data_IF_784587278782
#
_entry.id   IF_784587278782
#
_cell.length_a   1.000
_cell.length_b   1.000
_cell.length_c   1.000
_cell.angle_alpha   90.00
_cell.angle_beta   90.00
_cell.angle_gamma   90.00
#
_symmetry.space_group_name_H-M   'P 1'
#
loop_
_entity.id
_entity.type
_entity.pdbx_description
1 polymer ?
#
# COMPACT_ATOMS: atom_id res chain seq x y z
N UNK A 1 -17.94 -0.82 32.25
CA UNK A 1 -17.88 -0.63 30.82
C UNK A 1 -17.27 0.75 30.56
N UNK A 2 -15.90 0.49 30.07
CA UNK A 2 -15.58 1.49 29.50
C UNK A 2 -13.95 0.86 28.47
N UNK A 3 -13.71 0.19 27.73
CA UNK A 3 -13.10 -0.67 27.25
C UNK A 3 -11.49 0.39 26.33
N UNK A 4 -12.33 1.73 26.02
CA UNK A 4 -11.55 2.80 25.75
C UNK A 4 -10.22 3.36 25.52
N UNK A 5 -9.95 3.25 26.95
CA UNK A 5 -8.14 3.29 27.43
C UNK A 5 -7.43 2.77 27.22
N UNK A 6 -7.66 1.10 27.01
CA UNK A 6 -6.12 0.13 26.97
C UNK A 6 -5.72 0.50 25.48
N UNK A 7 -6.29 1.00 24.31
CA UNK A 7 -5.68 1.30 22.97
C UNK A 7 -4.56 2.36 22.60
N UNK A 8 -4.64 3.40 23.87
CA UNK A 8 -3.56 4.93 23.90
C UNK A 8 -2.19 4.57 24.62
N UNK A 9 -2.54 3.63 25.37
CA UNK A 9 -1.12 3.56 25.98
C UNK A 9 0.04 2.68 25.76
N UNK A 10 0.64 3.17 24.77
CA UNK A 10 2.25 2.87 24.95
C UNK A 10 3.25 2.39 25.90
N UNK A 11 3.12 1.54 26.59
CA UNK A 11 3.88 0.50 28.19
C UNK A 11 5.27 0.51 27.51
N UNK A 12 5.79 1.79 27.41
CA UNK A 12 7.44 1.01 27.08
C UNK A 12 7.79 0.94 28.60
N UNK A 13 8.03 -0.21 29.02
CA UNK A 13 8.84 -0.68 30.29
C UNK A 13 8.12 -1.92 30.86
N UNK A 14 8.73 -3.35 30.05
CA UNK A 14 9.86 -4.27 30.97
C UNK A 14 10.28 -4.82 29.91
N UNK A 15 11.60 -5.29 31.09
CA UNK A 15 12.40 -5.62 29.99
C UNK A 15 12.67 -7.29 30.34
N UNK A 16 11.80 -8.14 29.33
CA UNK A 16 12.12 -8.94 29.00
C UNK A 16 11.90 -8.83 27.15
N UNK A 17 12.99 -9.70 26.34
CA UNK A 17 13.58 -9.57 25.10
C UNK A 17 12.60 -9.54 24.44
N UNK A 18 12.29 -8.70 23.74
CA UNK A 18 11.07 -8.20 23.07
C UNK A 18 11.29 -8.56 21.42
N UNK A 19 11.05 -9.93 21.25
CA UNK A 19 10.88 -10.93 20.54
C UNK A 19 10.39 -10.14 19.90
N UNK A 20 10.97 -8.97 18.73
CA UNK A 20 10.16 -8.34 17.30
C UNK A 20 10.10 -9.43 16.73
N UNK A 21 8.87 -10.32 16.23
CA UNK A 21 8.69 -11.33 15.24
C UNK A 21 8.86 -10.10 14.13
N UNK A 22 10.49 -10.62 13.27
CA UNK A 22 10.61 -10.12 11.81
C UNK A 22 9.37 -10.89 11.00
N UNK A 23 7.83 -10.57 11.19
CA UNK A 23 7.17 -10.38 10.06
C UNK A 23 7.73 -9.40 9.09
N UNK A 24 8.24 -10.03 8.07
CA UNK A 24 9.79 -8.96 7.57
C UNK A 24 9.28 -7.59 7.36
N UNK A 25 9.53 -6.94 8.00
CA UNK A 25 9.33 -5.01 8.22
C UNK A 25 8.26 -4.29 7.09
N UNK A 26 8.49 -4.89 6.22
CA UNK A 26 7.93 -5.01 4.82
C UNK A 26 6.62 -5.27 5.22
N UNK A 27 5.92 -6.52 5.58
CA UNK A 27 3.98 -6.71 6.03
C UNK A 27 3.79 -5.54 7.07
N UNK A 28 4.37 -5.39 8.23
CA UNK A 28 4.31 -4.55 8.94
C UNK A 28 3.88 -2.94 8.31
N UNK A 29 4.87 -2.66 7.77
CA UNK A 29 5.07 -1.60 6.59
C UNK A 29 3.69 -1.15 5.65
N UNK A 30 3.50 -2.49 5.19
CA UNK A 30 2.33 -2.33 4.31
C UNK A 30 1.30 -2.45 4.47
N UNK A 31 1.16 -3.26 6.22
CA UNK A 31 -0.35 -3.32 6.84
C UNK A 31 -0.68 -1.78 7.57
N UNK A 32 0.25 -1.27 8.19
CA UNK A 32 0.26 0.27 8.70
C UNK A 32 -0.36 1.40 7.67
N UNK A 33 0.44 1.13 6.32
CA UNK A 33 -0.16 2.13 5.24
C UNK A 33 -1.19 2.16 4.89
N UNK A 34 -1.40 0.63 4.45
CA UNK A 34 -3.12 0.06 4.44
C UNK A 34 -4.38 0.58 5.25
N UNK A 35 -3.96 0.81 6.65
CA UNK A 35 -4.44 0.43 7.51
C UNK A 35 -4.89 2.10 7.64
N UNK A 36 -4.17 2.90 8.06
CA UNK A 36 -3.60 4.68 8.05
C UNK A 36 -4.82 5.26 6.61
N UNK A 37 -4.89 4.19 5.53
CA UNK A 37 -5.49 4.77 4.68
C UNK A 37 -4.09 5.66 3.90
N UNK A 38 -2.81 5.37 4.52
CA UNK A 38 -1.49 6.27 4.16
C UNK A 38 -0.73 5.96 2.75
N UNK A 39 -1.14 6.46 1.62
CA UNK A 39 -0.19 5.25 0.44
C UNK A 39 -1.04 4.49 -0.22
N UNK A 40 -2.42 4.83 -0.22
CA UNK A 40 -2.71 4.39 -1.42
C UNK A 40 -2.73 4.40 -2.86
N UNK A 41 -1.63 3.38 -3.56
CA UNK A 41 -0.47 3.33 -4.25
C UNK A 41 -0.63 4.21 -5.49
N UNK A 42 -1.95 4.05 -6.37
CA UNK A 42 -1.70 5.42 -7.52
C UNK A 42 -2.22 6.27 -7.38
N UNK A 43 -2.50 6.13 -6.51
CA UNK A 43 -3.32 8.14 -5.83
C UNK A 43 -1.87 9.05 -4.98
N UNK A 44 -1.46 8.06 -4.11
CA UNK A 44 -0.04 8.55 -3.50
C UNK A 44 1.26 8.75 -4.88
N UNK A 45 1.37 7.79 -5.57
CA UNK A 45 2.48 7.95 -6.48
C UNK A 45 1.89 9.23 -7.48
N UNK A 46 0.46 9.35 -7.91
CA UNK A 46 0.06 10.30 -8.64
C UNK A 46 0.28 11.25 -8.17
N UNK A 47 -0.46 11.82 -6.39
CA UNK A 47 0.28 13.26 -5.89
C UNK A 47 1.69 13.43 -6.11
N UNK A 48 2.48 12.99 -6.11
CA UNK A 48 3.93 13.01 -5.79
C UNK A 48 4.41 12.84 -7.31
N UNK A 49 3.40 12.92 -8.66
CA UNK A 49 3.91 13.41 -9.77
C UNK A 49 5.07 12.03 -10.56
N UNK A 50 4.48 10.77 -10.24
CA UNK A 50 5.33 9.68 -10.72
C UNK A 50 4.42 9.36 -11.56
N UNK A 51 2.85 9.12 -11.29
CA UNK A 51 2.00 8.47 -11.96
C UNK A 51 1.28 9.63 -12.81
N UNK A 52 0.72 9.52 -14.05
CA UNK A 52 -0.19 11.01 -14.56
C UNK A 52 -1.90 10.52 -13.72
N UNK A 53 -2.03 9.78 -13.85
CA UNK A 53 -3.09 9.28 -13.09
C UNK A 53 -3.20 8.13 -11.43
N UNK A 54 -4.14 8.74 -11.22
CA UNK A 54 -4.65 7.66 -9.75
C UNK A 54 -5.50 6.69 -9.85
N UNK A 55 -5.19 5.59 -11.03
CA UNK A 55 -5.87 4.34 -11.53
C UNK A 55 -5.25 3.32 -11.28
N UNK A 56 -5.36 2.26 -10.92
CA UNK A 56 -5.05 0.94 -11.56
C UNK A 56 -4.54 0.84 -13.23
N UNK A 57 -3.47 0.38 -13.41
CA UNK A 57 -2.95 0.60 -14.53
C UNK A 57 -2.42 -1.07 -15.05
N UNK A 58 -2.52 -2.02 -13.87
CA UNK A 58 -2.10 -3.66 -13.57
C UNK A 58 -3.07 -4.15 -14.09
N UNK A 59 -4.44 -3.95 -13.88
CA UNK A 59 -5.68 -4.81 -14.57
C UNK A 59 -6.79 -4.40 -15.80
N UNK A 60 -7.34 -4.73 -15.75
CA UNK A 60 -8.32 -4.34 -16.89
C UNK A 60 -9.62 -3.26 -16.63
N UNK A 61 -9.56 -3.39 -15.20
CA UNK A 61 -10.15 -2.08 -14.34
C UNK A 61 -9.65 -0.79 -14.41
N UNK A 62 -9.18 0.22 -15.84
CA UNK A 62 -8.13 0.45 -15.32
C UNK A 62 -8.96 2.51 -15.15
N UNK A 63 -10.35 2.49 -14.46
CA UNK A 63 -10.88 3.35 -13.92
C UNK A 63 -11.30 3.22 -12.42
N UNK A 64 -10.55 2.36 -12.19
CA UNK A 64 -11.02 2.50 -10.58
C UNK A 64 -9.86 2.46 -10.18
N UNK A 65 -9.69 3.47 -8.48
CA UNK A 65 -8.58 4.07 -7.62
C UNK A 65 -7.84 2.40 -7.41
N UNK A 66 -6.54 2.65 -7.42
CA UNK A 66 -5.67 1.51 -6.73
C UNK A 66 -5.90 1.67 -5.22
N UNK A 67 -6.66 1.80 -5.00
CA UNK A 67 -7.53 2.18 -2.86
C UNK A 67 -6.95 0.44 -2.46
N UNK A 68 -7.02 0.11 -1.10
CA UNK A 68 -7.13 -1.05 -0.44
C UNK A 68 -8.22 -1.97 -1.18
N UNK A 69 -9.27 -1.78 -1.70
CA UNK A 69 -10.59 -2.19 -1.73
C UNK A 69 -10.41 -2.99 -3.57
N UNK A 70 -9.79 -2.45 -3.80
CA UNK A 70 -8.86 -2.32 -5.52
C UNK A 70 -8.25 -3.29 -5.07
N UNK A 71 -7.21 -2.97 -4.30
CA UNK A 71 -5.98 -3.98 -4.52
C UNK A 71 -6.07 -5.60 -4.18
N UNK A 72 -7.49 -5.91 -3.13
CA UNK A 72 -7.90 -7.10 -2.68
C UNK A 72 -8.66 -7.97 -3.80
N UNK A 73 -9.13 -7.35 -5.00
CA UNK A 73 -9.62 -7.60 -5.81
C UNK A 73 -8.79 -7.27 -7.28
N UNK A 74 -8.38 -6.79 -7.65
CA UNK A 74 -6.91 -6.74 -8.57
C UNK A 74 -6.90 -8.31 -8.72
N UNK A 75 -7.17 -8.36 -10.37
CA UNK A 75 -6.70 -9.58 -10.50
C UNK A 75 -5.42 -10.26 -11.42
N UNK A 76 -4.75 -8.53 -11.56
CA UNK A 76 -3.20 -8.93 -11.79
C UNK A 76 -2.29 -8.83 -10.76
N UNK A 77 -2.84 -9.29 -9.83
CA UNK A 77 -1.45 -9.47 -8.44
C UNK A 77 -2.32 -10.67 -8.18
N UNK A 78 -0.85 -11.23 -7.65
CA UNK A 78 -1.01 -13.06 -7.26
C UNK A 78 -0.69 -12.85 -5.61
N UNK A 79 -0.25 -12.23 -4.73
CA UNK A 79 -0.23 -12.31 -3.56
C UNK A 79 -1.49 -12.62 -2.79
N UNK A 80 -0.97 -13.62 -1.89
CA UNK A 80 -2.28 -14.34 -0.91
C UNK A 80 -2.83 -13.19 0.36
N UNK A 81 -2.06 -12.46 0.65
CA UNK A 81 -2.26 -11.23 1.68
C UNK A 81 -2.06 -9.60 1.06
N UNK A 82 -2.64 -9.12 1.77
CA UNK A 82 -3.09 -7.70 1.36
C UNK A 82 -1.49 -6.87 1.26
N UNK A 83 -0.89 -7.30 2.60
CA UNK A 83 0.88 -6.96 2.81
C UNK A 83 1.64 -7.36 0.68
N UNK A 84 1.19 -8.75 0.86
CA UNK A 84 2.02 -8.98 -0.47
C UNK A 84 1.35 -8.23 -1.67
N UNK A 85 0.26 -8.17 -1.87
CA UNK A 85 -0.33 -7.31 -2.81
C UNK A 85 0.08 -5.71 -2.79
N UNK A 86 0.28 -5.54 -1.74
CA UNK A 86 0.41 -4.00 -1.90
C UNK A 86 2.27 -4.05 -2.64
N UNK A 87 3.17 -4.58 -2.02
CA UNK A 87 4.35 -4.75 -2.09
C UNK A 87 4.64 -5.34 -4.23
N UNK A 88 3.62 -5.91 -4.17
CA UNK A 88 3.40 -6.62 -5.52
C UNK A 88 3.16 -5.56 -6.75
N UNK A 89 2.18 -4.84 -6.39
CA UNK A 89 1.85 -3.67 -6.79
C UNK A 89 2.59 -2.24 -7.23
N UNK A 90 3.35 -2.17 -5.83
CA UNK A 90 4.49 -1.39 -5.95
C UNK A 90 5.72 -0.98 -6.84
N UNK A 91 5.86 -2.65 -6.94
CA UNK A 91 6.94 -3.02 -7.78
C UNK A 91 6.42 -2.76 -9.09
N UNK A 92 5.56 -3.18 -9.25
CA UNK A 92 5.17 -2.76 -10.83
C UNK A 92 5.17 -1.62 -11.05
N UNK A 93 4.21 -0.69 -10.38
CA UNK A 93 4.16 0.57 -10.49
C UNK A 93 5.46 1.54 -10.28
N UNK A 94 6.06 0.87 -9.23
CA UNK A 94 7.43 1.79 -9.42
C UNK A 94 8.55 2.05 -10.30
N UNK A 95 8.11 0.53 -11.05
CA UNK A 95 9.09 0.77 -12.28
C UNK A 95 8.34 1.21 -13.51
N UNK A 96 7.35 1.67 -13.57
CA UNK A 96 6.53 2.46 -14.53
C UNK A 96 7.10 3.64 -15.01
N UNK A 97 7.65 3.89 -16.33
CA UNK A 97 8.30 4.87 -16.73
C UNK A 97 7.11 5.03 -18.01
N UNK A 98 6.32 6.85 -17.40
CA UNK A 98 5.55 6.49 -18.31
C UNK A 98 6.19 7.60 -19.51
N UNK A 99 5.70 6.67 -20.77
CA UNK A 99 6.28 7.39 -21.80
C UNK A 99 5.30 8.17 -22.09
N UNK A 100 6.46 9.54 -22.18
CA UNK A 100 5.60 10.77 -22.45
C UNK A 100 4.79 10.65 -23.76
N UNK A 101 4.08 11.45 -23.57
CA UNK A 101 3.47 11.51 -24.45
C UNK A 101 4.06 11.79 -25.94
N UNK A 102 4.29 11.69 -26.90
CA UNK A 102 5.27 12.59 -28.27
C UNK A 102 4.50 14.23 -28.50
N UNK A 103 4.89 14.84 -28.07
CA UNK A 103 3.87 15.85 -28.71
C UNK A 103 3.66 15.74 -29.75
N UNK A 104 2.58 15.43 -29.90
CA UNK A 104 1.34 15.69 -31.26
C UNK A 104 1.86 17.12 -32.06
N UNK A 105 2.38 17.09 -33.25
CA UNK A 105 2.88 18.34 -34.49
C UNK A 105 1.27 19.38 -33.92
#
# INVERSE_FOLDING_TARGET
MNTELIYFSIKITDSQDFYVPDKPRREAGADFRLFTGHDCLAAHLYLIGILTEAVCFLCDKRSEPMDKYHLRTCGALHGNTESSRYWEARGFMGRYRPIKPSKEP
#
